data_IF_130973182491
#
_entry.id   IF_130973182491
#
_cell.length_a   1.000
_cell.length_b   1.000
_cell.length_c   1.000
_cell.angle_alpha   90.00
_cell.angle_beta   90.00
_cell.angle_gamma   90.00
#
_symmetry.space_group_name_H-M   'P 1'
#
loop_
_entity.id
_entity.type
_entity.pdbx_description
1 polymer ?
#
# COMPACT_ATOMS: atom_id res chain seq x y z
N UNK A 1 10.83 6.37 -4.49
CA UNK A 1 10.46 5.42 -3.23
C UNK A 1 8.77 6.09 -2.87
N UNK A 2 8.58 6.69 -2.21
CA UNK A 2 7.25 7.40 -1.98
C UNK A 2 5.92 7.43 -2.95
N UNK A 3 6.47 7.73 -4.29
CA UNK A 3 5.56 8.08 -5.42
C UNK A 3 5.12 6.70 -5.59
N UNK A 4 5.92 5.62 -5.43
CA UNK A 4 5.59 4.20 -6.15
C UNK A 4 3.93 3.75 -4.82
N UNK A 5 4.01 3.86 -3.72
CA UNK A 5 3.45 3.83 -2.71
C UNK A 5 1.43 4.50 -3.05
N UNK A 6 1.96 5.72 -3.87
CA UNK A 6 0.49 6.36 -4.04
C UNK A 6 -0.13 5.42 -5.72
N UNK A 7 0.63 4.82 -6.20
CA UNK A 7 0.23 4.25 -7.30
C UNK A 7 -0.27 2.59 -6.50
N UNK A 8 -0.15 2.35 -5.77
CA UNK A 8 -0.76 0.69 -4.97
C UNK A 8 -1.84 0.89 -4.59
N UNK A 9 -2.24 2.28 -4.04
CA UNK A 9 -3.80 2.91 -3.13
C UNK A 9 -4.64 3.05 -4.13
N UNK A 10 -3.98 3.88 -6.02
CA UNK A 10 -4.93 4.54 -7.58
C UNK A 10 -5.15 2.78 -7.59
N UNK A 11 -4.26 1.90 -7.61
CA UNK A 11 -4.50 0.57 -8.30
C UNK A 11 -5.99 0.38 -7.51
N UNK A 12 -5.58 0.08 -6.48
CA UNK A 12 -7.12 -0.65 -5.44
C UNK A 12 -8.57 0.37 -5.64
N UNK A 13 -7.92 1.59 -5.41
CA UNK A 13 -9.38 2.27 -5.93
C UNK A 13 -9.47 2.25 -6.92
N UNK A 14 -9.29 1.60 -8.80
CA UNK A 14 -9.44 1.75 -9.56
C UNK A 14 -10.26 0.21 -10.02
N UNK A 15 -10.01 -1.04 -8.84
CA UNK A 15 -10.44 -2.14 -8.77
C UNK A 15 -11.96 -2.06 -8.23
N UNK A 16 -11.62 -1.55 -6.98
CA UNK A 16 -12.80 -1.56 -6.17
C UNK A 16 -14.20 -0.30 -6.71
N UNK A 17 -13.85 0.32 -7.61
CA UNK A 17 -14.47 1.34 -8.48
C UNK A 17 -15.44 0.64 -9.32
N UNK A 18 -14.28 0.10 -10.41
CA UNK A 18 -15.10 -1.17 -11.32
C UNK A 18 -16.00 -1.89 -11.05
N UNK A 19 -16.46 -2.71 -9.57
CA UNK A 19 -16.89 -3.57 -8.96
C UNK A 19 -18.26 -2.91 -7.98
N UNK A 20 -18.18 -1.51 -8.08
CA UNK A 20 -19.58 -0.89 -7.76
C UNK A 20 -20.75 -0.98 -8.12
N UNK A 21 -21.45 -1.29 -7.26
CA UNK A 21 -23.17 -1.80 -8.16
C UNK A 21 -24.40 -0.92 -7.23
N UNK A 22 -25.48 -1.02 -7.39
CA UNK A 22 -26.31 0.13 -6.65
C UNK A 22 -26.93 -1.17 -5.48
N UNK A 23 -26.88 -2.31 -6.50
CA UNK A 23 -27.47 -3.89 -5.58
C UNK A 23 -26.29 -4.59 -5.31
N UNK A 24 -25.99 -4.64 -4.10
CA UNK A 24 -24.46 -5.23 -3.79
C UNK A 24 -24.91 -6.03 -2.08
N UNK A 25 -24.15 -7.08 -1.97
CA UNK A 25 -24.54 -7.30 -0.75
C UNK A 25 -23.52 -6.88 0.39
N UNK A 26 -24.31 -6.37 1.62
CA UNK A 26 -23.24 -6.26 2.37
C UNK A 26 -21.88 -6.75 2.71
N UNK A 27 -21.57 -7.79 2.52
CA UNK A 27 -20.32 -8.44 2.42
C UNK A 27 -19.75 -7.86 1.37
N UNK A 28 -19.98 -7.81 -0.05
CA UNK A 28 -19.24 -7.34 -0.83
C UNK A 28 -18.60 -6.04 -0.18
N UNK A 29 -19.63 -4.57 0.57
CA UNK A 29 -19.64 -4.00 0.50
C UNK A 29 -18.56 -3.23 1.94
N UNK A 30 -18.45 -4.49 2.66
CA UNK A 30 -17.42 -5.09 3.75
C UNK A 30 -15.95 -5.18 3.37
N UNK A 31 -15.98 -6.02 2.71
CA UNK A 31 -14.99 -6.50 2.01
C UNK A 31 -14.22 -5.41 1.32
N UNK A 32 -14.81 -4.44 0.41
CA UNK A 32 -14.38 -3.49 -0.55
C UNK A 32 -13.62 -2.41 1.01
N UNK A 33 -14.51 -2.24 1.94
CA UNK A 33 -13.56 -1.06 2.82
C UNK A 33 -12.98 -1.66 2.84
N UNK A 34 -12.32 -3.34 3.51
CA UNK A 34 -11.51 -3.82 4.30
C UNK A 34 -10.24 -3.63 3.58
N UNK A 35 -10.29 -4.04 2.40
CA UNK A 35 -9.13 -4.01 0.87
C UNK A 35 -8.85 -2.21 0.97
N UNK A 36 -9.76 -1.57 0.92
CA UNK A 36 -9.37 0.35 0.89
C UNK A 36 -8.47 0.51 2.19
N UNK A 37 -8.48 -0.16 3.58
CA UNK A 37 -8.47 0.12 4.38
C UNK A 37 -7.01 -0.68 5.06
N UNK A 38 -6.38 -1.71 4.26
CA UNK A 38 -5.53 -2.84 4.87
C UNK A 38 -4.67 -2.41 3.30
N UNK A 39 -4.64 -1.43 2.38
CA UNK A 39 -3.57 -0.76 1.34
C UNK A 39 -3.39 1.01 1.97
N UNK A 40 -4.13 1.56 2.33
CA UNK A 40 -4.18 2.59 2.92
C UNK A 40 -3.60 2.75 4.25
N UNK A 41 -3.71 2.17 5.25
CA UNK A 41 -2.80 2.23 6.31
C UNK A 41 -1.27 1.71 6.17
N UNK A 42 -1.10 0.28 5.76
CA UNK A 42 0.03 0.17 4.91
C UNK A 42 1.13 1.15 4.09
N UNK A 43 -0.21 1.59 3.49
CA UNK A 43 0.95 2.57 2.60
C UNK A 43 1.01 3.67 3.52
N UNK A 44 0.70 4.22 4.17
CA UNK A 44 0.79 5.36 5.67
C UNK A 44 1.95 5.42 6.53
N UNK A 45 1.72 3.94 6.86
CA UNK A 45 3.16 3.11 8.11
C UNK A 45 4.41 3.57 6.85
N UNK A 46 4.42 2.82 5.52
CA UNK A 46 5.55 2.30 4.91
C UNK A 46 5.70 4.16 4.10
N UNK A 47 4.69 4.83 3.60
CA UNK A 47 5.19 6.38 3.78
C UNK A 47 6.21 7.39 4.90
N UNK A 48 5.74 6.73 6.19
CA UNK A 48 6.31 7.66 7.10
C UNK A 48 7.61 7.00 7.71
N UNK A 49 7.71 5.58 7.34
CA UNK A 49 9.19 4.89 7.59
C UNK A 49 9.88 5.73 6.07
N UNK A 50 9.34 5.35 5.28
CA UNK A 50 10.31 6.14 4.17
C UNK A 50 10.84 7.54 4.37
N UNK A 51 9.64 8.70 4.44
CA UNK A 51 10.44 9.66 5.13
C UNK A 51 11.32 10.02 5.79
N UNK A 52 11.13 9.56 7.09
CA UNK A 52 12.66 9.60 8.05
C UNK A 52 13.62 9.32 7.80
N UNK A 53 13.70 7.71 7.71
CA UNK A 53 14.95 7.04 6.82
C UNK A 53 15.05 7.79 5.63
N UNK A 54 14.98 8.60 4.66
CA UNK A 54 15.45 9.02 3.48
C UNK A 54 16.01 10.38 4.53
N UNK A 55 14.66 11.29 5.32
CA UNK A 55 15.77 12.43 5.84
C UNK A 55 16.94 12.62 6.83
N UNK A 56 16.90 11.11 7.42
CA UNK A 56 18.17 10.54 7.82
C UNK A 56 19.12 10.33 7.35
N UNK A 57 18.98 9.44 6.30
CA UNK A 57 19.54 8.90 5.31
C UNK A 57 20.85 9.62 4.66
N UNK A 58 20.01 11.11 4.04
CA UNK A 58 20.17 11.72 3.22
C UNK A 58 21.30 12.65 3.78
N UNK A 59 21.14 13.22 4.88
CA UNK A 59 22.29 14.06 5.86
C UNK A 59 23.70 13.03 6.46
N UNK A 60 23.24 11.89 6.82
CA UNK A 60 24.15 11.12 6.80
C UNK A 60 25.60 10.52 5.62
N UNK A 61 24.43 10.74 4.95
CA UNK A 61 25.11 10.30 3.25
C UNK A 61 26.47 11.51 2.73
N UNK A 62 25.35 12.94 3.07
CA UNK A 62 26.15 14.19 2.75
C UNK A 62 27.69 14.17 3.55
N UNK A 63 27.74 13.79 4.67
CA UNK A 63 28.67 13.47 5.44
C UNK A 63 29.74 12.06 5.20
N UNK A 64 29.43 10.86 5.06
CA UNK A 64 29.96 10.14 4.27
C UNK A 64 29.21 9.21 3.07
N UNK A 65 30.19 9.32 2.12
CA UNK A 65 29.22 8.82 0.74
C UNK A 65 29.12 7.49 0.79
N UNK A 66 29.48 6.47 1.56
CA UNK A 66 29.60 5.13 1.80
C UNK A 66 28.24 4.71 2.45
N UNK A 67 27.94 5.37 3.18
CA UNK A 67 26.16 4.98 3.41
C UNK A 67 25.03 4.95 2.81
N UNK A 68 25.24 5.44 1.15
CA UNK A 68 24.55 5.52 0.48
C UNK A 68 23.57 3.82 -0.02
N UNK A 69 24.77 3.14 0.11
CA UNK A 69 23.81 1.85 -0.59
C UNK A 69 23.18 0.95 0.86
N UNK A 70 23.97 1.42 1.86
CA UNK A 70 23.06 1.02 2.83
C UNK A 70 21.72 1.31 3.42
N UNK A 71 21.71 2.95 3.24
CA UNK A 71 20.37 3.75 2.96
C UNK A 71 19.47 3.08 2.08
N UNK A 72 19.45 3.27 0.99
CA UNK A 72 18.64 2.41 -0.07
C UNK A 72 18.51 1.21 0.05
N UNK A 73 19.19 0.21 1.12
CA UNK A 73 18.92 -0.76 1.47
C UNK A 73 17.66 -0.98 2.82
N UNK A 74 17.72 -0.43 3.57
CA UNK A 74 16.79 -0.10 4.31
C UNK A 74 15.61 0.59 3.94
N UNK A 75 15.45 1.92 2.78
CA UNK A 75 14.71 1.92 2.41
C UNK A 75 13.98 0.59 1.63
N UNK A 76 14.18 -0.15 0.95
CA UNK A 76 13.63 -1.18 0.23
C UNK A 76 12.99 -2.02 1.12
N UNK A 77 13.59 -2.37 2.03
CA UNK A 77 12.77 -3.02 3.32
C UNK A 77 11.57 -1.99 3.80
N UNK A 78 11.67 -1.17 4.01
CA UNK A 78 9.89 -0.08 4.03
C UNK A 78 9.64 0.17 3.36
N UNK A 79 9.46 -0.11 1.84
CA UNK A 79 8.91 -0.07 0.44
C UNK A 79 7.78 -0.92 0.43
N UNK A 80 8.87 -2.92 0.43
CA UNK A 80 7.65 -3.81 0.72
C UNK A 80 6.17 -3.66 1.63
N UNK A 81 6.98 -3.03 3.25
CA UNK A 81 5.32 -2.51 3.45
C UNK A 81 4.30 -1.94 3.02
N UNK A 82 4.66 -1.75 2.23
CA UNK A 82 3.68 -1.00 1.53
C UNK A 82 2.90 -2.28 0.33
N UNK A 83 3.74 -2.86 0.09
CA UNK A 83 3.05 -4.03 -1.02
C UNK A 83 2.59 -5.32 -0.68
N UNK A 84 3.32 -5.31 1.15
CA UNK A 84 2.15 -6.24 1.47
C UNK A 84 0.58 -5.78 2.12
N UNK A 85 0.35 -4.44 1.79
CA UNK A 85 -1.28 -3.72 1.94
C UNK A 85 -1.95 -3.94 0.58
N UNK A 86 -0.87 -3.95 -0.25
CA UNK A 86 -1.25 -4.31 -1.77
C UNK A 86 -2.54 -5.65 -2.05
N UNK A 87 -1.11 -6.82 -1.70
CA UNK A 87 -1.79 -8.36 -1.94
C UNK A 87 -2.71 -8.01 -1.06
N UNK A 88 -2.82 -8.06 0.22
CA UNK A 88 -3.68 -8.45 0.80
C UNK A 88 -5.28 -7.66 0.61
N UNK A 89 -5.24 -6.79 -0.58
CA UNK A 89 -6.35 -5.69 -0.70
C UNK A 89 -6.36 -6.39 -1.99
N UNK A 90 -5.99 -6.99 -2.40
CA UNK A 90 -6.05 -7.53 -3.64
C UNK A 90 -6.95 -9.01 -3.85
N UNK A 91 -6.39 -10.01 -2.90
CA UNK A 91 -6.74 -10.96 -2.22
C UNK A 91 -8.18 -10.52 -1.68
N UNK A 92 -8.34 -9.88 -0.77
CA UNK A 92 -9.41 -9.29 -0.68
C UNK A 92 -10.74 -9.12 -1.89
N UNK A 93 -10.00 -8.57 -2.67
CA UNK A 93 -10.77 -8.04 -3.80
C UNK A 93 -11.47 -9.08 -4.79
N UNK A 94 -10.20 -9.98 -5.19
CA UNK A 94 -11.13 -11.53 -5.64
C UNK A 94 -12.17 -12.10 -4.86
N UNK A 95 -12.35 -11.68 -3.33
CA UNK A 95 -13.12 -12.75 -3.03
C UNK A 95 -14.53 -11.69 -3.04
N UNK A 96 -14.25 -10.20 -3.28
CA UNK A 96 -15.70 -9.62 -2.91
C UNK A 96 -16.53 -10.36 -3.69
N UNK A 97 -16.50 -10.68 -4.85
CA UNK A 97 -17.57 -10.87 -5.86
C UNK A 97 -17.65 -12.51 -6.02
N UNK A 98 -16.93 -13.26 -4.92
CA UNK A 98 -17.04 -14.76 -5.29
C UNK A 98 -18.09 -15.44 -4.26
N UNK A 99 -18.94 -16.23 -4.39
CA UNK A 99 -20.03 -16.92 -3.93
C UNK A 99 -21.07 -15.62 -3.09
N UNK A 100 -21.71 -14.64 -3.52
CA UNK A 100 -22.56 -13.87 -3.33
C UNK A 100 -23.84 -14.20 -3.55
N UNK A 101 -24.57 -14.66 -2.47
CA UNK A 101 -26.04 -14.85 -3.18
C UNK A 101 -26.61 -13.69 -2.26
N UNK A 102 -27.54 -12.98 -3.70
CA UNK A 102 -28.03 -11.67 -3.11
C UNK A 102 -29.49 -11.76 -3.07
#
# INVERSE_FOLDING_TARGET
MAGIIAIYGLVVSVLVTDSLKQQQALYTGFIQLGAGLSVGLAGLAAGFAIGIVGDAGVRGTAQQPRLFVGMILILIFAEVLGLYGLIVALLLNSRATQDVVC
#
